data_IF_614054695531
#
_entry.id   IF_614054695531
#
_cell.length_a   1.000
_cell.length_b   1.000
_cell.length_c   1.000
_cell.angle_alpha   90.00
_cell.angle_beta   90.00
_cell.angle_gamma   90.00
#
_symmetry.space_group_name_H-M   'P 1'
#
loop_
_entity.id
_entity.type
_entity.pdbx_description
1 polymer ?
#
# COMPACT_ATOMS: atom_id res chain seq x y z
N UNK A 1 -18.23 9.50 8.02
CA UNK A 1 -18.11 11.00 7.14
C UNK A 1 -16.77 11.49 6.50
N UNK A 2 -17.17 12.05 5.43
CA UNK A 2 -15.70 12.04 4.58
C UNK A 2 -16.24 13.95 4.78
N UNK A 3 -14.66 14.47 4.92
CA UNK A 3 -14.54 16.10 4.56
C UNK A 3 -12.98 15.76 3.52
N UNK A 4 -13.87 16.88 2.49
CA UNK A 4 -12.83 17.11 1.63
C UNK A 4 -12.17 18.40 1.55
N UNK A 5 -10.43 18.13 1.59
CA UNK A 5 -9.77 19.67 1.47
C UNK A 5 -9.01 19.58 -0.11
N UNK A 6 -9.44 20.89 -0.26
CA UNK A 6 -8.98 20.99 -1.87
C UNK A 6 -7.20 20.69 -1.71
N UNK A 7 -6.58 21.04 -0.79
CA UNK A 7 -4.98 20.68 -0.70
C UNK A 7 -4.62 19.43 -0.85
N UNK A 8 -3.56 19.20 -1.80
CA UNK A 8 -3.08 17.89 -1.71
C UNK A 8 -2.41 17.82 -0.53
N UNK A 9 -2.12 16.87 0.15
CA UNK A 9 -1.18 16.37 1.30
C UNK A 9 0.37 16.72 0.81
N UNK A 10 1.01 16.67 -0.18
CA UNK A 10 2.04 17.77 -0.61
C UNK A 10 2.04 18.00 -1.58
N UNK A 11 2.41 19.23 -1.93
CA UNK A 11 2.48 19.70 -3.30
C UNK A 11 3.03 19.42 -4.71
N UNK A 12 1.89 19.41 -5.71
CA UNK A 12 2.35 18.88 -7.05
C UNK A 12 2.25 19.51 -8.17
N UNK A 13 3.75 19.93 -8.54
CA UNK A 13 3.31 21.37 -8.75
C UNK A 13 4.53 20.86 -10.28
N UNK A 14 4.26 20.18 -11.79
CA UNK A 14 4.96 19.35 -12.81
C UNK A 14 5.00 20.76 -14.04
N UNK A 15 6.50 21.04 -14.12
CA UNK A 15 6.06 21.99 -15.24
C UNK A 15 6.04 21.39 -16.41
N UNK A 16 6.79 20.71 -17.01
CA UNK A 16 7.05 19.72 -18.01
C UNK A 16 6.32 18.25 -18.18
N UNK A 17 4.48 18.03 -19.60
CA UNK A 17 4.28 17.32 -19.80
C UNK A 17 5.26 16.29 -20.10
N UNK A 18 4.92 14.74 -19.59
CA UNK A 18 6.05 13.77 -20.23
C UNK A 18 5.35 12.51 -19.65
N UNK A 19 4.37 11.93 -21.03
CA UNK A 19 3.53 10.97 -21.21
C UNK A 19 4.36 9.41 -20.89
N UNK A 20 6.00 9.53 -21.25
CA UNK A 20 6.21 8.34 -20.88
C UNK A 20 6.55 8.09 -19.39
N UNK A 21 6.64 9.12 -18.40
CA UNK A 21 6.33 9.25 -17.25
C UNK A 21 5.09 8.76 -16.80
N UNK A 22 3.92 9.58 -16.88
CA UNK A 22 2.84 8.97 -16.78
C UNK A 22 2.18 7.42 -16.73
N UNK A 23 2.83 6.76 -18.05
CA UNK A 23 3.17 5.58 -18.09
C UNK A 23 3.30 4.57 -17.50
N UNK A 24 4.47 4.99 -16.38
CA UNK A 24 4.80 4.04 -15.13
C UNK A 24 4.48 4.43 -14.06
N UNK A 25 4.03 6.04 -13.90
CA UNK A 25 3.34 6.23 -12.57
C UNK A 25 1.96 6.02 -12.27
N UNK A 26 1.31 5.61 -13.22
CA UNK A 26 0.11 5.03 -13.44
C UNK A 26 -0.41 3.64 -12.52
N UNK A 27 0.36 2.67 -12.57
CA UNK A 27 0.95 2.19 -11.44
C UNK A 27 0.51 2.19 -10.32
N UNK A 28 0.74 3.51 -9.73
CA UNK A 28 0.65 3.81 -8.10
C UNK A 28 -0.51 4.05 -7.87
N UNK A 29 -1.57 4.31 -9.17
CA UNK A 29 -3.12 4.86 -8.90
C UNK A 29 -3.77 3.74 -9.18
N UNK A 30 -3.47 2.85 -9.99
CA UNK A 30 -4.22 1.93 -10.39
C UNK A 30 -3.58 -0.22 -10.31
N UNK A 31 -2.68 0.08 -9.95
CA UNK A 31 -1.89 -1.41 -10.34
C UNK A 31 -2.00 -2.46 -8.41
N UNK A 32 -1.32 -3.47 -8.37
CA UNK A 32 -1.96 -4.16 -7.27
C UNK A 32 -1.14 -3.26 -6.34
N UNK A 33 -0.60 -2.63 -6.03
CA UNK A 33 0.34 -2.15 -5.43
C UNK A 33 0.33 -0.82 -4.92
N UNK A 34 -0.65 -0.75 -5.72
CA UNK A 34 -0.69 1.23 -5.64
C UNK A 34 -2.05 1.46 -4.85
N UNK A 35 -1.99 2.76 -4.69
CA UNK A 35 -3.28 3.21 -3.89
C UNK A 35 -4.16 3.45 -3.24
N UNK A 36 -5.22 3.09 -4.99
CA UNK A 36 -6.51 2.44 -4.76
C UNK A 36 -6.40 1.33 -4.15
N UNK A 37 -5.39 0.45 -4.50
CA UNK A 37 -5.82 -1.06 -3.44
C UNK A 37 -5.60 -0.69 -2.13
N UNK A 38 -4.12 -0.49 -1.77
CA UNK A 38 -3.86 0.05 -0.43
C UNK A 38 -5.63 0.84 -0.05
N UNK A 39 -6.03 2.09 0.04
CA UNK A 39 -6.89 2.56 0.94
C UNK A 39 -8.18 1.92 0.56
N UNK A 40 -8.64 0.98 -0.16
CA UNK A 40 -9.50 -0.30 -0.21
C UNK A 40 -9.45 -1.15 0.63
N UNK A 41 -8.00 -1.68 0.97
CA UNK A 41 -7.84 -2.83 1.56
C UNK A 41 -7.96 -2.40 2.95
N UNK A 42 -7.31 -0.88 3.59
CA UNK A 42 -7.46 -0.88 5.08
C UNK A 42 -8.86 -0.19 5.20
N UNK A 43 -10.07 0.60 4.61
CA UNK A 43 -11.08 1.03 5.17
C UNK A 43 -11.68 -0.02 4.77
N UNK A 44 -11.23 -1.45 4.22
CA UNK A 44 -12.40 -2.69 3.88
C UNK A 44 -12.45 -3.24 5.44
N UNK A 45 -10.71 -3.60 5.96
CA UNK A 45 -11.14 -4.54 7.11
C UNK A 45 -11.11 -4.30 8.63
N UNK A 46 -11.19 -2.51 8.37
CA UNK A 46 -11.64 -1.86 9.36
C UNK A 46 -12.69 -2.85 10.18
N UNK A 47 -13.73 -2.78 9.58
CA UNK A 47 -15.34 -3.68 9.80
C UNK A 47 -15.32 -4.87 10.29
N UNK A 48 -13.61 -5.50 10.18
CA UNK A 48 -14.02 -6.63 10.67
C UNK A 48 -12.99 -6.68 12.32
N UNK A 49 -12.55 -5.61 12.50
CA UNK A 49 -11.28 -5.33 13.47
C UNK A 49 -11.91 -5.02 14.98
N UNK A 50 -11.84 -6.08 15.84
CA UNK A 50 -12.57 -6.17 17.25
C UNK A 50 -11.58 -4.64 17.82
N UNK A 51 -10.48 -4.78 17.66
CA UNK A 51 -9.71 -3.01 18.69
C UNK A 51 -10.21 -2.43 17.34
N UNK A 52 -10.49 -1.16 18.88
CA UNK A 52 -10.81 -0.24 18.68
C UNK A 52 -9.67 1.16 17.87
N UNK A 53 -8.79 1.02 18.70
CA UNK A 53 -7.37 1.26 18.47
C UNK A 53 -6.70 1.03 16.68
N UNK A 54 -6.86 -0.14 16.58
CA UNK A 54 -6.47 -0.93 14.95
C UNK A 54 -7.50 -0.85 14.40
N UNK A 55 -8.78 -0.64 14.55
CA UNK A 55 -9.69 -0.06 13.65
C UNK A 55 -9.24 1.34 13.36
N UNK A 56 -9.20 2.39 14.17
CA UNK A 56 -8.84 3.76 13.92
C UNK A 56 -7.50 3.60 13.15
N UNK A 57 -6.13 2.76 13.49
CA UNK A 57 -5.20 3.30 12.54
C UNK A 57 -5.36 2.62 10.80
N UNK A 58 -6.32 1.70 11.11
CA UNK A 58 -6.83 1.26 9.53
C UNK A 58 -7.65 2.34 9.15
N UNK A 59 -8.36 3.22 9.62
CA UNK A 59 -9.12 4.36 9.25
C UNK A 59 -8.21 5.35 9.09
N UNK A 60 -7.35 5.87 9.52
CA UNK A 60 -6.28 6.94 9.62
C UNK A 60 -5.66 7.09 8.01
N UNK A 61 -5.00 5.21 8.46
CA UNK A 61 -3.83 5.14 7.10
C UNK A 61 -4.60 5.19 5.93
N UNK A 62 -6.07 4.51 5.90
CA UNK A 62 -6.92 3.68 4.63
C UNK A 62 -7.51 5.57 3.96
N UNK A 63 -7.33 6.16 4.91
CA UNK A 63 -7.87 7.74 4.71
C UNK A 63 -7.03 8.67 3.93
N UNK A 64 -5.78 8.72 4.66
CA UNK A 64 -4.67 8.64 4.19
C UNK A 64 -4.11 8.03 2.33
N UNK A 65 -4.09 7.20 2.35
CA UNK A 65 -4.11 6.31 0.85
C UNK A 65 -5.07 7.38 -0.12
N UNK A 66 -6.46 7.46 0.71
CA UNK A 66 -7.12 8.49 -0.41
C UNK A 66 -5.91 9.47 -1.20
N UNK A 67 -5.78 10.23 -0.39
CA UNK A 67 -4.99 11.63 -0.56
C UNK A 67 -4.20 11.31 -1.21
N UNK A 68 -2.93 9.90 -1.08
CA UNK A 68 -2.14 9.57 -1.67
C UNK A 68 -2.80 9.20 -3.21
N UNK A 69 -3.50 8.84 -3.49
CA UNK A 69 -4.15 8.12 -4.50
C UNK A 69 -4.94 9.57 -5.50
N UNK A 70 -4.61 10.32 -4.75
CA UNK A 70 -5.70 12.04 -5.55
C UNK A 70 -3.72 12.90 -5.95
N UNK A 71 -3.16 12.42 -4.98
CA UNK A 71 -1.68 13.13 -5.29
C UNK A 71 -1.27 12.19 -6.72
N UNK A 72 -0.90 11.07 -6.53
CA UNK A 72 -0.39 9.96 -8.19
C UNK A 72 -1.67 10.55 -9.23
N UNK A 73 -2.86 10.92 -9.04
CA UNK A 73 -4.02 11.42 -10.08
C UNK A 73 -3.49 12.48 -10.49
N UNK A 74 -2.81 13.87 -9.98
CA UNK A 74 -2.47 14.91 -9.91
C UNK A 74 -1.74 14.99 -10.55
N UNK A 75 -0.06 13.52 -9.99
CA UNK A 75 0.73 13.57 -11.20
C UNK A 75 0.58 13.20 -12.79
N UNK A 76 -0.01 12.04 -12.76
CA UNK A 76 -0.52 11.81 -13.98
C UNK A 76 -1.41 12.80 -15.06
N UNK A 77 -2.67 13.40 -14.24
CA UNK A 77 -2.87 14.42 -15.14
C UNK A 77 -2.13 15.58 -15.46
N UNK A 78 -1.18 16.09 -14.74
CA UNK A 78 -0.26 17.17 -14.99
C UNK A 78 0.89 16.49 -15.86
N UNK A 79 1.18 15.32 -15.70
CA UNK A 79 2.52 14.78 -16.74
C UNK A 79 1.86 14.55 -18.61
N UNK A 80 0.47 14.23 -18.68
CA UNK A 80 -0.11 14.01 -19.72
C UNK A 80 -1.05 15.31 -20.37
N UNK A 81 -1.16 16.68 -19.27
CA UNK A 81 -1.88 17.73 -19.90
C UNK A 81 -1.34 18.08 -21.27
N UNK A 82 -2.40 18.84 -22.20
CA UNK A 82 -1.99 19.27 -23.15
C UNK A 82 -0.88 19.04 -24.07
N UNK A 83 -0.50 17.34 -23.76
CA UNK A 83 -0.09 16.72 -24.92
C UNK A 83 -0.85 16.34 -26.33
N UNK A 84 0.11 16.93 -27.30
CA UNK A 84 -0.43 17.12 -29.11
C UNK A 84 -0.17 15.55 -29.19
N UNK A 85 -1.23 15.13 -30.53
CA UNK A 85 -1.19 14.19 -30.94
C UNK A 85 0.34 13.71 -31.27
N UNK A 86 0.83 14.21 -31.55
CA UNK A 86 2.43 14.18 -32.06
C UNK A 86 3.28 13.25 -31.13
N UNK A 87 3.04 14.07 -29.63
CA UNK A 87 3.91 13.76 -28.62
C UNK A 87 2.79 12.54 -27.84
N UNK A 88 1.75 11.99 -28.10
CA UNK A 88 1.03 10.99 -27.82
C UNK A 88 1.83 9.60 -28.33
N UNK A 89 2.02 10.16 -30.23
CA UNK A 89 2.19 9.55 -30.92
C UNK A 89 3.70 8.57 -30.63
N UNK A 90 4.23 9.79 -30.98
CA UNK A 90 5.81 9.41 -29.88
C UNK A 90 6.24 9.28 -29.14
N UNK A 91 5.50 9.38 -27.86
CA UNK A 91 5.48 8.97 -26.62
C UNK A 91 4.94 6.94 -26.86
N UNK A 92 4.14 6.81 -27.46
CA UNK A 92 3.10 5.25 -27.25
C UNK A 92 2.76 5.31 -26.43
N UNK A 93 2.06 6.83 -26.04
CA UNK A 93 0.63 6.85 -25.74
C UNK A 93 -0.94 6.50 -26.40
N UNK A 94 -0.41 6.32 -27.27
CA UNK A 94 -1.73 6.27 -28.87
C UNK A 94 -2.46 5.34 -27.95
N UNK A 95 -2.27 3.67 -27.45
CA UNK A 95 -3.06 2.68 -27.46
C UNK A 95 -3.98 3.42 -25.70
N UNK A 96 -3.47 3.89 -24.97
CA UNK A 96 -3.90 4.63 -23.52
C UNK A 96 -4.85 5.77 -24.33
N UNK A 97 -4.61 6.53 -25.38
CA UNK A 97 -5.27 7.67 -25.58
C UNK A 97 -6.86 7.35 -26.38
N UNK A 98 -6.39 6.40 -27.15
CA UNK A 98 -7.42 5.36 -27.77
C UNK A 98 -8.81 5.00 -26.83
N UNK A 99 -8.17 4.61 -25.64
CA UNK A 99 -9.59 4.08 -24.88
C UNK A 99 -10.26 5.21 -24.07
N UNK A 100 -8.85 6.15 -23.67
CA UNK A 100 -9.19 6.86 -22.44
C UNK A 100 -8.88 8.53 -22.85
N UNK A 101 -8.40 8.62 -24.08
CA UNK A 101 -7.87 10.05 -24.33
C UNK A 101 -7.00 10.75 -23.17
N UNK A 102 -7.17 11.80 -22.28
CA UNK A 102 -6.17 12.02 -20.89
C UNK A 102 -6.85 11.96 -19.83
N UNK A 103 -7.74 10.93 -20.09
CA UNK A 103 -8.18 10.65 -18.60
C UNK A 103 -7.87 9.63 -17.97
N UNK A 104 -7.46 10.30 -16.05
CA UNK A 104 -7.00 9.17 -15.70
C UNK A 104 -7.61 8.06 -15.01
N UNK A 105 -7.38 6.99 -15.69
CA UNK A 105 -8.32 5.74 -15.77
C UNK A 105 -7.28 4.82 -14.58
N UNK A 106 -7.93 4.05 -14.10
CA UNK A 106 -6.96 3.17 -13.06
C UNK A 106 -6.61 1.91 -13.58
N UNK A 107 -5.45 1.80 -13.67
CA UNK A 107 -4.64 0.67 -14.33
C UNK A 107 -3.13 0.50 -13.87
N UNK A 108 -2.55 -0.83 -13.84
CA UNK A 108 -1.21 -0.74 -13.48
C UNK A 108 -0.46 -0.21 -14.85
N UNK A 109 0.95 0.13 -15.11
CA UNK A 109 1.52 0.50 -15.66
C UNK A 109 1.99 -0.60 -16.92
N UNK A 110 0.98 -1.82 -16.89
CA UNK A 110 1.18 -3.19 -17.91
C UNK A 110 -0.54 -3.17 -18.52
N UNK A 111 -1.04 -1.97 -18.19
CA UNK A 111 -2.61 -2.07 -18.37
C UNK A 111 -3.37 -2.94 -18.15
N UNK A 112 -3.01 -3.27 -17.08
CA UNK A 112 -4.51 -4.14 -16.22
C UNK A 112 -5.17 -3.22 -15.40
N UNK A 113 -6.83 -3.36 -15.79
CA UNK A 113 -7.60 -2.44 -15.32
C UNK A 113 -7.44 -3.14 -13.24
N UNK A 114 -7.65 -2.03 -12.71
CA UNK A 114 -8.13 -2.17 -11.21
C UNK A 114 -9.40 -2.98 -11.31
N UNK A 115 -9.10 -3.83 -10.25
CA UNK A 115 -9.93 -4.81 -9.69
C UNK A 115 -10.39 -5.27 -8.54
N UNK A 116 -10.77 -6.09 -7.87
CA UNK A 116 -10.98 -6.61 -6.34
C UNK A 116 -10.03 -7.66 -6.46
N UNK A 117 -9.65 -8.20 -7.30
CA UNK A 117 -8.29 -9.34 -7.10
C UNK A 117 -7.31 -8.91 -6.93
N UNK A 118 -7.37 -7.69 -7.05
CA UNK A 118 -5.58 -6.87 -6.47
C UNK A 118 -5.62 -6.68 -4.80
N UNK A 119 -6.13 -6.70 -4.12
CA UNK A 119 -6.05 -7.04 -2.85
C UNK A 119 -6.93 -7.92 -1.80
N UNK A 120 -6.66 -8.17 -0.88
CA UNK A 120 -7.40 -9.05 -0.04
C UNK A 120 -7.54 -8.21 1.48
N UNK A 121 -9.22 -9.33 1.91
CA UNK A 121 -9.89 -8.65 2.91
C UNK A 121 -10.04 -10.02 3.95
N UNK A 122 -9.42 -11.01 4.79
CA UNK A 122 -9.73 -12.00 5.31
C UNK A 122 -10.42 -11.86 6.50
N UNK A 123 -10.53 -10.76 7.09
CA UNK A 123 -11.30 -10.71 8.60
C UNK A 123 -10.28 -11.67 9.82
N UNK A 124 -9.62 -11.89 9.50
CA UNK A 124 -8.59 -12.62 10.29
C UNK A 124 -7.52 -11.57 10.58
N UNK A 125 -7.35 -11.08 11.23
CA UNK A 125 -6.55 -9.87 12.09
C UNK A 125 -5.16 -9.90 11.72
N UNK A 126 -4.45 -11.29 12.39
CA UNK A 126 -3.37 -11.02 12.00
C UNK A 126 -2.58 -11.39 10.66
N UNK A 127 -3.77 -12.19 9.76
CA UNK A 127 -3.59 -12.35 8.11
C UNK A 127 -3.64 -11.15 7.68
N UNK A 128 -4.71 -10.14 8.01
CA UNK A 128 -5.02 -8.94 7.77
C UNK A 128 -3.81 -8.49 7.83
N UNK A 129 -3.11 -7.58 9.05
CA UNK A 129 -2.07 -6.96 9.14
C UNK A 129 -1.09 -7.36 9.05
N UNK A 130 -0.55 -8.84 8.75
CA UNK A 130 0.47 -9.13 8.21
C UNK A 130 0.84 -8.19 6.28
N UNK A 131 -0.38 -9.06 5.44
CA UNK A 131 -0.86 -8.23 4.16
C UNK A 131 -0.63 -6.84 4.02
N UNK A 132 -1.05 -6.33 5.15
CA UNK A 132 -0.53 -4.61 5.20
C UNK A 132 0.87 -4.51 5.13
N UNK A 133 1.26 -4.96 6.25
CA UNK A 133 2.82 -4.84 6.17
C UNK A 133 3.49 -5.47 4.56
N UNK A 134 2.87 -6.62 4.20
CA UNK A 134 3.20 -6.73 3.21
C UNK A 134 3.22 -6.20 1.80
N UNK A 135 1.91 -5.28 1.43
CA UNK A 135 1.26 -4.07 0.83
C UNK A 135 2.04 -3.20 0.53
N UNK A 136 2.47 -2.06 1.98
CA UNK A 136 3.34 -1.35 1.98
C UNK A 136 4.63 -1.59 1.81
N UNK A 137 5.12 -2.80 1.64
CA UNK A 137 6.83 -3.21 1.27
C UNK A 137 6.57 -3.13 -0.53
N UNK A 138 5.74 -3.43 -0.91
CA UNK A 138 5.41 -3.59 -2.27
C UNK A 138 5.63 -2.19 -3.13
N UNK A 139 4.32 -1.73 -2.22
CA UNK A 139 4.16 -0.15 -2.85
C UNK A 139 5.46 0.55 -2.69
N UNK A 140 6.31 0.45 -1.40
CA UNK A 140 7.26 1.20 -1.61
C UNK A 140 8.58 0.51 -2.26
N UNK A 141 8.34 -0.29 -2.73
CA UNK A 141 9.57 -1.52 -3.98
C UNK A 141 8.77 -0.75 -5.32
N UNK A 142 7.82 -0.41 -5.92
CA UNK A 142 7.45 0.09 -6.44
C UNK A 142 7.86 1.69 -6.67
N UNK A 143 7.73 2.60 -5.59
CA UNK A 143 8.11 3.59 -5.84
C UNK A 143 9.92 3.83 -6.04
N UNK A 144 10.88 2.94 -5.25
CA UNK A 144 12.08 2.75 -5.30
C UNK A 144 12.43 2.70 -7.10
N UNK A 145 11.38 1.73 -7.62
CA UNK A 145 11.55 1.47 -9.07
C UNK A 145 11.07 3.14 -10.20
N UNK A 146 10.11 3.63 -9.30
CA UNK A 146 9.99 4.73 -10.63
C UNK A 146 11.17 5.90 -10.26
N UNK A 147 11.79 5.80 -8.54
CA UNK A 147 12.75 6.72 -8.77
C UNK A 147 14.35 6.64 -9.49
N UNK A 148 14.29 5.25 -10.19
CA UNK A 148 15.22 4.91 -10.81
C UNK A 148 14.81 5.38 -12.10
N UNK A 149 13.96 5.52 -12.51
CA UNK A 149 13.16 5.78 -13.78
C UNK A 149 13.48 7.25 -14.16
N UNK A 150 12.55 7.75 -13.31
CA UNK A 150 12.56 9.69 -13.02
C UNK A 150 13.50 10.12 -12.69
N UNK A 151 13.57 11.54 -13.38
CA UNK A 151 14.74 12.52 -13.00
C UNK A 151 14.27 13.92 -12.76
N UNK A 152 13.63 14.02 -13.30
CA UNK A 152 12.71 15.00 -13.29
C UNK A 152 12.55 15.55 -11.34
N UNK A 153 12.82 16.74 -11.02
CA UNK A 153 12.71 16.60 -9.36
C UNK A 153 11.42 16.93 -9.31
N UNK A 154 10.60 18.25 -9.98
CA UNK A 154 9.32 18.40 -9.64
C UNK A 154 8.39 16.59 -9.81
N UNK A 155 8.50 15.84 -10.24
CA UNK A 155 7.95 14.67 -9.92
C UNK A 155 8.75 13.60 -9.08
N UNK A 156 10.00 13.49 -8.88
CA UNK A 156 10.67 12.90 -8.02
C UNK A 156 9.80 13.64 -6.21
N UNK A 157 10.22 14.72 -5.85
CA UNK A 157 9.89 15.08 -4.33
C UNK A 157 8.56 14.63 -3.97
N UNK A 158 7.25 14.57 -4.75
CA UNK A 158 6.14 13.73 -4.41
C UNK A 158 6.27 12.63 -4.27
N UNK A 159 6.87 12.02 -5.16
CA UNK A 159 7.12 10.14 -5.11
C UNK A 159 8.00 10.44 -4.08
N UNK A 160 9.37 10.78 -3.55
CA UNK A 160 9.66 10.28 -2.64
C UNK A 160 9.05 10.76 -1.29
N UNK A 161 7.72 11.95 -1.02
CA UNK A 161 6.87 11.81 -0.22
C UNK A 161 6.38 10.86 -0.02
N UNK A 162 6.00 10.06 -0.60
CA UNK A 162 5.00 9.29 -0.72
C UNK A 162 5.44 7.49 -0.85
N UNK A 163 6.26 7.36 -0.93
CA UNK A 163 8.15 6.30 -0.54
C UNK A 163 8.17 6.60 0.72
N UNK A 164 8.16 7.76 1.58
CA UNK A 164 8.47 7.82 2.73
C UNK A 164 7.22 6.94 3.72
N UNK A 165 5.80 7.61 3.28
CA UNK A 165 4.88 7.59 4.06
C UNK A 165 4.84 6.01 4.12
N UNK A 166 5.03 4.80 2.75
CA UNK A 166 4.97 3.40 2.80
C UNK A 166 5.98 3.12 4.20
N UNK A 167 7.02 3.69 4.44
CA UNK A 167 7.78 3.22 5.36
C UNK A 167 7.24 3.27 6.73
N UNK A 168 6.46 4.57 7.04
CA UNK A 168 5.74 4.94 8.42
C UNK A 168 4.87 3.79 8.30
N UNK A 169 3.66 3.99 7.76
CA UNK A 169 2.81 2.74 7.65
C UNK A 169 3.12 1.62 7.63
N UNK A 170 4.69 0.78 6.83
CA UNK A 170 4.51 -0.68 7.29
C UNK A 170 4.99 -0.48 8.62
N UNK A 171 5.72 0.91 9.21
CA UNK A 171 6.13 0.49 10.85
C UNK A 171 4.62 0.79 11.76
N UNK A 172 3.77 1.00 11.30
CA UNK A 172 2.77 1.36 12.33
C UNK A 172 1.55 0.29 12.36
N UNK A 173 1.51 -0.77 11.02
CA UNK A 173 1.06 -2.04 11.00
C UNK A 173 1.73 -3.12 11.75
N UNK A 174 3.30 -3.18 11.48
CA UNK A 174 4.02 -3.66 12.41
C UNK A 174 4.05 -3.56 14.06
N UNK A 175 3.94 -2.31 14.13
CA UNK A 175 3.45 -1.84 15.75
C UNK A 175 2.10 -2.92 16.29
N UNK A 176 0.91 -2.79 15.37
CA UNK A 176 -0.17 -2.90 15.89
C UNK A 176 -0.36 -4.71 15.64
N UNK A 177 0.59 -5.22 14.50
CA UNK A 177 0.63 -7.04 14.39
C UNK A 177 1.31 -7.30 16.01
N UNK A 178 2.45 -6.68 16.30
CA UNK A 178 3.42 -6.47 17.41
C UNK A 178 2.62 -6.52 18.40
N UNK A 179 2.30 -5.45 18.72
CA UNK A 179 0.72 -5.74 20.17
C UNK A 179 -0.03 -6.91 19.73
N UNK A 180 0.80 -8.17 20.62
CA UNK A 180 0.12 -9.45 20.49
C UNK A 180 -1.47 -9.62 20.39
N UNK A 181 -1.97 -9.63 19.16
CA UNK A 181 -3.44 -9.87 19.62
C UNK A 181 -3.87 -10.76 20.00
N UNK A 182 -2.99 -11.79 19.60
CA UNK A 182 -3.03 -12.94 20.31
C UNK A 182 -3.13 -13.64 21.65
N UNK A 183 -3.06 -12.36 22.32
CA UNK A 183 -2.36 -12.12 24.09
C UNK A 183 -3.79 -11.28 24.56
N UNK A 184 -4.51 -10.53 23.74
CA UNK A 184 -5.44 -9.36 24.14
C UNK A 184 -6.65 -10.51 24.38
N UNK A 185 -7.30 -10.59 25.51
CA UNK A 185 -8.26 -11.82 25.64
C UNK A 185 -9.43 -11.82 24.21
N UNK A 186 -9.87 -10.92 23.93
CA UNK A 186 -10.68 -10.05 22.55
C UNK A 186 -10.62 -11.12 21.78
N UNK A 187 -9.17 -11.11 21.30
CA UNK A 187 -8.89 -11.60 20.05
C UNK A 187 -9.22 -13.41 20.01
N UNK A 188 -8.75 -14.01 20.92
CA UNK A 188 -9.70 -15.32 21.20
C UNK A 188 -10.90 -15.26 20.87
N UNK A 189 -11.88 -14.77 21.25
CA UNK A 189 -13.04 -14.73 20.81
C UNK A 189 -13.64 -14.26 19.55
N UNK A 190 -12.30 -13.61 19.03
CA UNK A 190 -12.33 -13.02 17.24
C UNK A 190 -12.36 -14.59 16.36
N UNK A 191 -10.94 -15.34 16.75
CA UNK A 191 -10.62 -16.43 16.68
C UNK A 191 -11.78 -17.70 16.31
N UNK A 192 -12.92 -17.18 17.22
CA UNK A 192 -13.96 -18.52 17.49
C UNK A 192 -14.31 -18.63 15.94
N UNK A 193 -14.24 -17.40 15.13
CA UNK A 193 -14.92 -16.94 13.84
C UNK A 193 -13.65 -17.59 12.55
N UNK A 194 -12.59 -17.71 12.91
CA UNK A 194 -11.66 -17.82 11.96
C UNK A 194 -11.78 -19.24 11.91
N UNK A 195 -11.64 -20.23 10.63
CA UNK A 195 -11.46 -21.53 10.41
C UNK A 195 -10.22 -22.07 11.12
N UNK A 196 -9.24 -21.55 11.41
CA UNK A 196 -8.04 -21.58 12.19
C UNK A 196 -8.16 -21.64 13.43
N UNK A 197 -8.95 -20.74 14.19
CA UNK A 197 -8.76 -20.68 15.86
C UNK A 197 -8.76 -21.89 16.54
N UNK A 198 -10.00 -23.13 15.68
CA UNK A 198 -9.60 -24.50 16.25
C UNK A 198 -8.00 -24.97 15.92
N UNK A 199 -7.47 -25.28 14.94
CA UNK A 199 -5.92 -25.81 15.11
C UNK A 199 -5.20 -25.31 15.61
N UNK A 200 -4.85 -23.99 15.72
CA UNK A 200 -3.94 -23.61 17.07
C UNK A 200 -4.38 -23.65 18.54
N UNK A 201 -5.34 -24.36 18.78
CA UNK A 201 -5.88 -24.78 20.11
C UNK A 201 -4.90 -25.97 20.73
N UNK A 202 -3.71 -26.02 19.92
CA UNK A 202 -2.71 -26.99 20.46
C UNK A 202 -1.95 -26.68 21.67
N UNK A 203 -2.82 -27.15 22.39
CA UNK A 203 -1.82 -27.59 24.14
C UNK A 203 -0.29 -26.71 23.73
N UNK A 204 -0.52 -25.72 24.99
CA UNK A 204 0.43 -25.74 26.09
C UNK A 204 2.17 -26.41 25.36
N UNK A 205 2.90 -26.44 24.71
CA UNK A 205 3.91 -26.23 25.21
C UNK A 205 5.12 -26.01 26.46
N UNK A 206 4.02 -26.75 27.25
CA UNK A 206 4.65 -26.50 28.82
C UNK A 206 5.62 -27.83 29.01
N UNK A 207 6.84 -27.98 28.48
CA UNK A 207 7.73 -29.67 28.46
C UNK A 207 9.31 -29.27 28.35
N UNK A 208 9.73 -28.46 27.80
CA UNK A 208 10.90 -28.39 27.85
C UNK A 208 11.88 -27.11 27.80
N UNK A 209 12.73 -27.33 28.97
CA UNK A 209 13.48 -26.03 28.84
C UNK A 209 14.61 -26.18 28.35
N UNK A 210 15.04 -25.05 27.41
CA UNK A 210 15.85 -24.96 26.62
C UNK A 210 16.53 -23.85 27.57
N UNK A 211 17.69 -24.27 28.10
CA UNK A 211 18.77 -23.64 28.91
C UNK A 211 20.03 -23.34 27.90
N UNK A 212 20.36 -21.72 27.93
CA UNK A 212 21.44 -21.01 27.93
C UNK A 212 22.54 -21.26 28.35
N UNK A 213 23.66 -20.82 28.31
CA UNK A 213 24.51 -20.53 26.92
C UNK A 213 25.61 -21.07 26.86
N UNK A 214 26.85 -20.88 25.72
CA UNK A 214 28.00 -21.34 25.47
C UNK A 214 28.79 -21.11 27.11
N UNK A 215 29.79 -22.71 26.37
CA UNK A 215 30.89 -22.19 26.70
C UNK A 215 31.64 -23.02 25.96
N UNK A 216 33.28 -22.91 25.25
CA UNK A 216 34.11 -23.93 24.36
C UNK A 216 34.62 -24.36 25.35
N UNK A 217 35.21 -25.39 25.17
CA UNK A 217 36.32 -25.98 26.61
C UNK A 217 37.28 -27.06 25.13
N UNK A 218 38.60 -26.01 25.22
CA UNK A 218 39.35 -26.25 24.65
C UNK A 218 40.33 -27.57 25.30
N UNK A 219 40.84 -28.54 23.79
CA UNK A 219 41.57 -29.48 24.51
C UNK A 219 42.55 -29.69 25.48
N UNK A 220 42.62 -30.96 26.43
CA UNK A 220 43.66 -31.11 26.17
C UNK A 220 43.49 -33.10 26.79
#
# INVERSE_FOLDING_TARGET
MWNYEKRLQFPVNIKEPNAKLAQVIISQFGGPDGELAASMRYLSQRYSMPYKEVAGLLTDIGTEELAHLEMIGAIVHQLTRNLSMEEIEKSGFDKYYVDHTLGVWPQAAGGIPFNACEFQVKGDIITDLTEDMAAEQKARSTYDNILRLVKDPDVCDPIRFLREREIVHFQRFGEANREDCSKIPKARKAHKFSTFGRSLSIRTFAGHRHEPPYLLHTSK
#
